data_IF_282765476714
#
_entry.id   IF_282765476714
#
_cell.length_a   1.000
_cell.length_b   1.000
_cell.length_c   1.000
_cell.angle_alpha   90.00
_cell.angle_beta   90.00
_cell.angle_gamma   90.00
#
_symmetry.space_group_name_H-M   'P 1'
#
loop_
_entity.id
_entity.type
_entity.pdbx_description
1 polymer ?
#
# COMPACT_ATOMS: atom_id res chain seq x y z
N UNK A 1 -23.94 2.84 3.42
CA UNK A 1 -22.78 2.33 1.82
C UNK A 1 -21.72 1.72 2.16
N UNK A 2 -21.89 0.33 2.32
CA UNK A 2 -21.08 -0.62 2.44
C UNK A 2 -19.09 -0.83 2.57
N UNK A 3 -18.66 0.62 2.55
CA UNK A 3 -17.44 0.79 2.11
C UNK A 3 -16.20 -0.54 2.57
N UNK A 4 -16.79 -1.29 3.29
CA UNK A 4 -16.18 -2.54 3.94
C UNK A 4 -15.61 -3.53 2.84
N UNK A 5 -16.28 -3.50 2.13
CA UNK A 5 -16.28 -4.91 0.71
C UNK A 5 -14.79 -4.44 -0.07
N UNK A 6 -14.71 -2.62 0.04
CA UNK A 6 -13.15 -2.17 -1.03
C UNK A 6 -12.01 -2.52 -0.40
N UNK A 7 -11.91 -2.97 0.95
CA UNK A 7 -10.59 -3.12 1.25
C UNK A 7 -10.46 -4.68 1.28
N UNK A 8 -11.13 -5.51 1.26
CA UNK A 8 -11.32 -7.10 0.63
C UNK A 8 -11.03 -7.27 -0.54
N UNK A 9 -12.29 -6.40 -1.68
CA UNK A 9 -11.83 -5.93 -2.63
C UNK A 9 -10.17 -6.04 -3.15
N UNK A 10 -9.49 -4.82 -2.98
CA UNK A 10 -8.25 -4.47 -2.81
C UNK A 10 -7.26 -5.26 -2.29
N UNK A 11 -7.75 -5.93 -1.61
CA UNK A 11 -6.43 -7.06 -0.98
C UNK A 11 -6.43 -7.95 -1.86
N UNK A 12 -7.70 -8.78 -2.59
CA UNK A 12 -7.64 -9.63 -3.73
C UNK A 12 -7.20 -9.10 -4.87
N UNK A 13 -7.19 -8.23 -5.30
CA UNK A 13 -6.50 -7.36 -6.50
C UNK A 13 -5.50 -7.54 -6.46
N UNK A 14 -4.66 -6.90 -5.22
CA UNK A 14 -3.53 -7.08 -4.80
C UNK A 14 -2.57 -8.48 -4.98
N UNK A 15 -3.43 -9.41 -4.49
CA UNK A 15 -2.75 -11.09 -4.48
C UNK A 15 -2.85 -11.22 -5.86
N UNK A 16 -3.36 -11.16 -6.86
CA UNK A 16 -3.55 -11.29 -8.35
C UNK A 16 -2.51 -10.53 -9.26
N UNK A 17 -2.63 -9.59 -8.76
CA UNK A 17 -1.39 -8.35 -9.28
C UNK A 17 0.20 -8.99 -9.15
N UNK A 18 0.09 -9.21 -7.53
CA UNK A 18 1.64 -9.67 -6.79
C UNK A 18 2.17 -10.97 -7.85
N UNK A 19 0.57 -11.46 -7.88
CA UNK A 19 1.15 -12.99 -8.48
C UNK A 19 1.59 -12.84 -10.29
N UNK A 20 1.11 -11.94 -10.89
CA UNK A 20 1.09 -12.06 -11.91
C UNK A 20 2.16 -11.28 -12.33
N UNK A 21 2.76 -10.45 -11.59
CA UNK A 21 4.31 -9.57 -11.77
C UNK A 21 5.28 -10.27 -10.99
N UNK A 22 5.21 -11.08 -10.09
CA UNK A 22 6.11 -11.91 -9.69
C UNK A 22 7.18 -11.29 -9.50
N UNK A 23 7.70 -10.27 -9.15
CA UNK A 23 8.66 -9.02 -8.54
C UNK A 23 9.41 -9.38 -7.01
N UNK A 24 10.68 -9.73 -7.09
CA UNK A 24 10.92 -10.04 -6.08
C UNK A 24 11.24 -8.47 -5.27
N UNK A 25 11.24 -9.01 -3.78
CA UNK A 25 11.82 -8.16 -3.00
C UNK A 25 13.21 -7.33 -2.90
N UNK A 26 13.33 -6.24 -1.98
CA UNK A 26 14.65 -5.97 -2.14
C UNK A 26 15.68 -7.21 -1.05
N UNK A 27 17.08 -7.20 -1.25
CA UNK A 27 17.60 -8.11 -0.49
C UNK A 27 17.62 -8.35 0.91
N UNK A 28 17.75 -9.54 1.80
CA UNK A 28 17.49 -9.40 2.99
C UNK A 28 18.25 -9.25 3.79
N UNK A 29 19.53 -8.20 3.10
CA UNK A 29 20.60 -7.55 4.08
C UNK A 29 19.85 -6.23 4.47
N UNK A 30 19.06 -6.03 3.67
CA UNK A 30 18.27 -4.77 3.64
C UNK A 30 17.46 -4.64 4.75
N UNK A 31 16.73 -5.63 5.19
CA UNK A 31 15.71 -5.99 5.76
C UNK A 31 15.78 -5.59 7.12
N UNK A 32 14.74 -4.52 7.79
CA UNK A 32 15.45 -3.73 9.24
C UNK A 32 14.11 -5.04 10.02
N UNK A 33 13.62 -5.89 9.30
CA UNK A 33 12.08 -6.79 10.01
C UNK A 33 12.47 -8.01 9.50
N UNK A 34 12.52 -9.53 10.03
CA UNK A 34 12.12 -10.21 9.43
C UNK A 34 10.89 -10.62 8.67
N UNK A 35 10.75 -10.55 7.59
CA UNK A 35 9.60 -11.16 6.27
C UNK A 35 9.50 -12.24 6.12
N UNK A 36 8.41 -12.98 5.62
CA UNK A 36 8.74 -13.98 4.64
C UNK A 36 9.14 -14.07 3.13
N UNK A 37 9.97 -13.97 2.93
CA UNK A 37 10.94 -14.11 1.49
C UNK A 37 10.23 -14.86 0.23
N UNK A 38 9.37 -15.50 0.88
CA UNK A 38 8.65 -16.37 -0.15
C UNK A 38 7.25 -15.77 -1.07
N UNK A 39 7.43 -14.37 -0.36
CA UNK A 39 6.18 -13.24 -1.55
C UNK A 39 6.67 -12.09 -2.46
N UNK A 40 5.92 -11.57 -2.99
CA UNK A 40 6.62 -10.85 -4.52
C UNK A 40 6.61 -9.37 -3.66
N UNK A 41 7.04 -9.11 -3.84
CA UNK A 41 7.07 -7.19 -3.47
C UNK A 41 5.93 -6.17 -3.87
N UNK A 42 6.29 -6.32 -5.19
CA UNK A 42 5.16 -5.36 -6.38
C UNK A 42 3.68 -5.91 -6.13
N UNK A 43 3.00 -5.64 -6.11
CA UNK A 43 2.90 -4.01 -5.51
C UNK A 43 2.51 -4.10 -4.36
N UNK A 44 2.70 -2.33 -2.85
CA UNK A 44 2.59 -3.10 -1.95
C UNK A 44 1.15 -3.31 -1.49
N UNK A 45 0.94 -4.48 -0.72
CA UNK A 45 -0.22 -4.58 0.03
C UNK A 45 -0.31 -3.60 1.24
N UNK A 46 -0.02 -3.01 1.79
CA UNK A 46 0.17 -1.79 2.90
C UNK A 46 -0.26 -0.69 2.55
N UNK A 47 0.46 -0.45 1.41
CA UNK A 47 0.29 1.04 0.81
C UNK A 47 -0.85 0.92 -0.10
N UNK A 48 -1.29 -0.30 -0.60
CA UNK A 48 -2.66 -0.40 -1.57
C UNK A 48 -4.18 -0.18 -0.42
N UNK A 49 -4.10 -1.09 0.89
CA UNK A 49 -4.57 -0.80 1.73
C UNK A 49 -5.23 0.38 2.54
N UNK A 50 -3.88 1.06 2.58
CA UNK A 50 -3.57 2.70 3.59
C UNK A 50 -4.07 3.24 2.39
N UNK A 51 -4.38 3.47 1.09
CA UNK A 51 -4.12 4.24 0.15
C UNK A 51 -6.14 4.12 0.18
N UNK A 52 -6.69 2.88 -0.06
CA UNK A 52 -8.19 3.02 -0.12
C UNK A 52 -8.91 3.67 1.56
N UNK A 53 -8.48 3.10 2.10
CA UNK A 53 -8.62 3.55 3.38
C UNK A 53 -8.91 5.11 3.77
N UNK A 54 -7.31 5.87 3.50
CA UNK A 54 -7.00 7.36 3.67
C UNK A 54 -8.01 7.98 2.39
N UNK A 55 -8.26 7.68 1.18
CA UNK A 55 -8.80 8.00 -0.01
C UNK A 55 -10.47 8.42 0.07
N UNK A 56 -11.05 7.28 0.60
CA UNK A 56 -12.43 6.97 1.35
C UNK A 56 -12.75 7.93 2.37
N UNK A 57 -11.37 8.26 3.47
CA UNK A 57 -11.83 9.34 4.47
C UNK A 57 -11.57 10.68 3.66
N UNK A 58 -11.08 10.90 2.61
CA UNK A 58 -10.45 12.37 2.20
C UNK A 58 -11.86 12.47 1.03
N UNK A 59 -12.67 11.71 0.46
CA UNK A 59 -13.31 12.16 -0.26
C UNK A 59 -15.15 12.22 0.40
N UNK A 60 -15.06 11.45 1.32
CA UNK A 60 -16.22 11.66 2.41
C UNK A 60 -16.59 12.65 3.08
N UNK A 61 -15.03 13.54 3.58
CA UNK A 61 -15.26 14.59 4.53
C UNK A 61 -14.51 15.71 3.93
N UNK A 62 -15.48 16.89 3.40
CA UNK A 62 -15.04 17.88 3.35
C UNK A 62 -14.02 19.15 4.03
N UNK A 63 -13.57 18.47 5.15
CA UNK A 63 -12.69 18.84 6.19
C UNK A 63 -11.11 19.24 5.76
N UNK A 64 -10.89 20.32 5.24
CA UNK A 64 -9.46 20.25 4.37
C UNK A 64 -8.69 19.52 5.85
N UNK A 65 -8.57 19.77 7.09
CA UNK A 65 -7.39 19.31 7.93
C UNK A 65 -7.31 17.50 7.74
N UNK A 66 -8.96 16.94 7.75
CA UNK A 66 -8.60 15.81 7.45
C UNK A 66 -8.11 14.93 5.96
N UNK A 67 -8.77 15.99 4.81
CA UNK A 67 -7.82 15.53 3.59
C UNK A 67 -6.22 15.70 4.00
N UNK A 68 -5.67 16.95 4.19
CA UNK A 68 -4.13 16.73 4.53
C UNK A 68 -3.58 15.32 5.50
N UNK A 69 -4.49 15.35 6.60
CA UNK A 69 -4.15 13.99 6.92
C UNK A 69 -4.17 12.66 6.72
N UNK A 70 -5.18 12.33 5.80
CA UNK A 70 -5.41 11.64 4.99
C UNK A 70 -4.37 11.27 3.85
N UNK A 71 -3.89 12.47 3.04
CA UNK A 71 -2.61 12.13 2.35
C UNK A 71 -1.10 12.27 3.01
N UNK A 72 -1.31 12.47 4.04
CA UNK A 72 0.04 12.63 5.05
C UNK A 72 0.44 11.27 5.22
N UNK A 73 -0.91 10.86 6.01
CA UNK A 73 -0.74 9.83 6.17
C UNK A 73 -0.22 8.46 5.52
N UNK A 74 -1.04 8.49 3.80
CA UNK A 74 -0.13 7.85 2.72
C UNK A 74 1.20 7.85 2.89
N UNK A 75 1.70 9.25 2.62
CA UNK A 75 2.80 9.10 2.45
C UNK A 75 4.32 8.50 3.44
N UNK A 76 3.43 8.24 4.43
CA UNK A 76 4.32 8.38 5.80
C UNK A 76 4.09 6.55 5.95
N UNK A 77 3.04 6.13 5.44
CA UNK A 77 3.02 4.11 5.41
C UNK A 77 4.27 4.33 3.78
N UNK A 78 4.04 5.01 3.18
CA UNK A 78 4.79 4.76 1.89
C UNK A 78 6.43 4.80 2.33
N UNK A 79 7.19 5.60 3.20
CA UNK A 79 8.13 5.86 3.59
C UNK A 79 8.51 5.01 4.68
N UNK A 80 7.81 4.33 5.25
CA UNK A 80 8.13 3.52 6.34
C UNK A 80 8.56 1.97 5.72
N UNK A 81 7.55 1.69 4.85
CA UNK A 81 8.39 0.76 3.63
C UNK A 81 9.14 0.59 2.97
N UNK A 82 9.61 1.85 2.69
CA UNK A 82 11.44 2.22 1.98
C UNK A 82 11.98 2.35 2.83
N UNK A 83 11.99 2.43 4.31
CA UNK A 83 12.44 2.77 5.49
C UNK A 83 12.98 1.59 6.26
N UNK A 84 12.07 0.20 5.62
CA UNK A 84 12.50 -1.02 6.25
C UNK A 84 13.19 -1.75 5.78
N UNK A 85 13.33 -1.26 4.64
CA UNK A 85 13.92 -1.96 3.42
C UNK A 85 13.53 -3.22 2.67
N UNK A 86 12.01 -2.86 2.94
CA UNK A 86 11.13 -4.23 2.55
C UNK A 86 10.69 -4.26 0.97
N UNK A 87 10.34 -3.10 0.63
CA UNK A 87 9.77 -3.19 -0.60
C UNK A 87 10.67 -1.59 -1.71
N UNK A 88 10.68 -1.77 -2.55
CA UNK A 88 11.36 -0.86 -3.68
C UNK A 88 10.17 0.64 -3.99
N UNK A 89 10.65 1.19 -4.29
CA UNK A 89 9.97 2.87 -4.91
C UNK A 89 9.06 2.18 -5.94
N UNK A 90 9.27 1.35 -6.89
CA UNK A 90 7.87 0.99 -7.55
C UNK A 90 6.55 -0.10 -7.13
N UNK A 91 7.22 -0.55 -6.13
CA UNK A 91 6.18 -1.74 -4.82
C UNK A 91 5.24 -0.37 -4.46
N UNK A 92 5.73 0.50 -3.84
CA UNK A 92 5.00 1.88 -2.51
C UNK A 92 4.37 2.70 -3.84
N UNK A 93 4.50 3.10 -5.11
CA UNK A 93 3.95 3.86 -6.31
C UNK A 93 2.99 2.19 -6.78
N UNK A 94 3.38 1.72 -6.93
CA UNK A 94 2.07 0.51 -7.59
C UNK A 94 1.13 0.39 -6.34
N UNK A 95 1.75 0.05 -5.02
CA UNK A 95 0.59 0.21 -4.17
C UNK A 95 -0.65 1.35 -4.12
N UNK A 96 0.04 2.73 -4.21
CA UNK A 96 -0.75 3.68 -4.17
C UNK A 96 -1.81 3.98 -5.52
N UNK A 97 -1.12 3.06 -6.61
CA UNK A 97 -1.90 4.06 -7.90
C UNK A 97 -2.95 3.04 -7.68
N UNK A 98 -3.01 1.30 -7.58
CA UNK A 98 -4.28 0.48 -7.36
C UNK A 98 -4.55 0.58 -6.17
N UNK A 99 -4.75 1.47 -5.44
CA UNK A 99 -5.42 1.68 -4.20
C UNK A 99 -6.71 2.81 -4.85
N UNK A 100 -5.99 3.66 -5.15
CA UNK A 100 -6.93 4.74 -5.70
C UNK A 100 -7.86 4.44 -6.74
N UNK A 101 -7.91 3.44 -7.85
CA UNK A 101 -8.38 2.93 -8.55
C UNK A 101 -9.13 1.25 -8.24
#
# INVERSE_FOLDING_TARGET
>A
MDLGWLISFATLLNVIIKRAFSITRPPSTLHMLPINDGSFGFPSGDVQVATVFFMIIFLSFNSKTLKIISIAMIINIMLSRLYLGVHSIYDVIGGMIFGVF
#
